data_IF_916257072229
#
_entry.id   IF_916257072229
#
_cell.length_a   1.000
_cell.length_b   1.000
_cell.length_c   1.000
_cell.angle_alpha   90.00
_cell.angle_beta   90.00
_cell.angle_gamma   90.00
#
_symmetry.space_group_name_H-M   'P 1'
#
loop_
_entity.id
_entity.type
_entity.pdbx_description
1 polymer ?
#
# COMPACT_ATOMS: atom_id res chain seq x y z
N UNK A 1 -10.95 7.37 53.00
CA UNK A 1 -11.61 6.41 51.89
C UNK A 1 -11.21 6.63 50.77
N UNK A 2 -9.66 5.93 50.98
CA UNK A 2 -9.30 5.79 49.64
C UNK A 2 -9.12 4.66 48.82
N UNK A 3 -9.89 4.63 47.34
CA UNK A 3 -10.22 3.83 46.51
C UNK A 3 -9.47 3.29 45.97
N UNK A 4 -8.37 1.96 46.13
CA UNK A 4 -7.64 1.13 45.72
C UNK A 4 -8.31 0.47 44.53
N UNK A 5 -7.23 1.61 43.50
CA UNK A 5 -7.95 0.80 41.59
C UNK A 5 -7.14 -0.98 41.67
N UNK A 6 -7.86 -1.72 41.48
CA UNK A 6 -7.58 -2.86 41.37
C UNK A 6 -6.92 -2.62 39.84
N UNK A 7 -6.25 -2.42 39.47
CA UNK A 7 -5.87 -3.03 37.46
C UNK A 7 -5.64 -4.47 37.77
N UNK A 8 -6.33 -4.85 36.86
CA UNK A 8 -6.37 -6.22 36.74
C UNK A 8 -5.30 -6.00 35.68
N UNK A 9 -4.56 -7.53 35.80
CA UNK A 9 -3.20 -7.92 35.12
C UNK A 9 -3.61 -8.17 33.13
N UNK A 10 -3.72 -7.29 32.58
CA UNK A 10 -4.20 -7.31 31.28
C UNK A 10 -2.94 -8.27 31.43
N UNK A 11 -3.52 -9.56 31.00
CA UNK A 11 -3.38 -10.98 30.16
C UNK A 11 -1.99 -10.55 29.22
N UNK A 12 -0.47 -10.82 29.64
CA UNK A 12 0.52 -10.17 28.04
C UNK A 12 0.03 -11.45 27.04
N UNK A 13 -0.89 -11.77 26.89
CA UNK A 13 -1.03 -12.82 24.95
C UNK A 13 0.22 -12.29 24.29
N UNK A 14 0.56 -12.58 23.50
CA UNK A 14 1.69 -12.63 22.41
C UNK A 14 0.37 -12.58 21.27
N UNK A 15 0.40 -11.45 20.09
CA UNK A 15 -0.34 -11.69 19.14
C UNK A 15 0.18 -11.58 17.94
N UNK A 16 -0.45 -12.27 16.68
CA UNK A 16 0.39 -12.08 15.34
C UNK A 16 0.54 -10.61 14.73
N UNK A 17 1.49 -10.54 14.53
CA UNK A 17 1.66 -9.04 13.76
C UNK A 17 1.45 -9.04 12.14
N UNK A 18 0.94 -10.34 12.28
CA UNK A 18 -0.21 -9.90 10.89
C UNK A 18 -1.58 -9.76 10.80
N UNK A 19 -2.01 -10.19 11.75
CA UNK A 19 -3.53 -10.16 11.75
C UNK A 19 -4.15 -10.16 13.43
N UNK A 20 -3.09 -9.49 14.19
CA UNK A 20 -3.67 -9.07 15.60
C UNK A 20 -3.84 -10.35 16.27
N UNK A 21 -4.44 -11.69 15.55
CA UNK A 21 -4.89 -13.07 16.63
C UNK A 21 -3.93 -13.01 17.75
N UNK A 22 -4.48 -13.23 18.89
CA UNK A 22 -3.56 -14.33 19.82
C UNK A 22 -2.88 -15.81 19.17
N UNK A 23 -2.07 -15.35 19.22
CA UNK A 23 -0.73 -16.91 19.12
C UNK A 23 -1.39 -17.93 20.17
N UNK A 24 -1.68 -19.35 19.65
CA UNK A 24 -2.10 -20.28 20.67
C UNK A 24 -0.46 -20.81 20.89
N UNK A 25 -0.74 -21.18 22.23
CA UNK A 25 0.03 -22.38 22.32
C UNK A 25 1.01 -23.25 21.70
N UNK A 26 0.33 -23.91 20.96
CA UNK A 26 0.72 -24.74 19.63
C UNK A 26 1.86 -24.09 18.94
N UNK A 27 1.73 -22.88 18.90
CA UNK A 27 3.04 -21.77 18.26
C UNK A 27 4.16 -21.76 19.21
N UNK A 28 5.75 -21.67 18.61
CA UNK A 28 6.42 -21.46 19.20
C UNK A 28 6.56 -20.44 20.31
N UNK A 29 7.24 -20.40 21.06
CA UNK A 29 7.19 -19.31 22.03
C UNK A 29 8.07 -18.00 21.83
N UNK A 30 8.82 -18.14 20.71
CA UNK A 30 9.14 -16.97 19.60
C UNK A 30 8.67 -16.42 18.71
N UNK A 31 7.31 -17.62 18.03
CA UNK A 31 6.58 -16.97 16.89
C UNK A 31 5.97 -15.43 16.92
N UNK A 32 6.33 -14.33 15.48
CA UNK A 32 5.94 -13.49 15.79
C UNK A 32 4.66 -13.30 14.79
N UNK A 33 4.18 -14.25 14.05
CA UNK A 33 3.09 -14.99 13.36
C UNK A 33 2.41 -16.11 13.90
N UNK A 34 0.98 -15.93 13.55
CA UNK A 34 -0.05 -17.63 14.00
C UNK A 34 0.57 -18.38 12.85
N UNK A 35 0.93 -18.06 11.32
CA UNK A 35 1.27 -18.64 10.23
C UNK A 35 1.84 -18.60 8.91
N UNK A 36 2.75 -19.09 8.23
CA UNK A 36 3.58 -18.62 6.91
C UNK A 36 2.72 -17.52 6.37
N UNK A 37 1.23 -18.17 6.57
CA UNK A 37 0.40 -17.03 5.41
C UNK A 37 0.76 -15.87 5.90
N UNK A 38 0.46 -15.58 7.29
CA UNK A 38 0.15 -14.02 8.17
C UNK A 38 1.64 -13.49 7.92
N UNK A 39 3.28 -14.55 8.05
CA UNK A 39 4.17 -13.75 7.73
C UNK A 39 4.54 -13.37 6.41
N UNK A 40 4.31 -13.79 4.95
CA UNK A 40 4.12 -13.46 3.80
C UNK A 40 3.60 -12.31 3.50
N UNK A 41 2.27 -12.78 4.31
CA UNK A 41 1.46 -11.25 3.96
C UNK A 41 1.61 -10.01 4.58
N UNK A 42 3.02 -9.90 5.78
CA UNK A 42 3.10 -8.91 6.78
C UNK A 42 4.47 -8.29 5.49
N UNK A 43 5.16 -10.02 5.15
CA UNK A 43 6.85 -9.11 4.08
C UNK A 43 6.50 -8.56 3.22
N UNK A 44 4.45 -8.39 2.47
CA UNK A 44 4.81 -7.91 1.45
C UNK A 44 4.10 -6.63 1.73
N UNK A 45 3.10 -6.41 2.86
CA UNK A 45 2.83 -5.33 3.23
C UNK A 45 3.83 -4.26 3.37
N UNK A 46 4.70 -4.87 4.49
CA UNK A 46 6.04 -4.04 4.40
C UNK A 46 6.96 -3.52 3.62
N UNK A 47 7.55 -4.51 2.88
CA UNK A 47 7.92 -4.30 1.47
C UNK A 47 7.40 -3.24 0.86
N UNK A 48 5.59 -2.80 0.64
CA UNK A 48 5.45 -2.13 -0.26
C UNK A 48 5.50 -0.68 0.62
N UNK A 49 5.30 -0.64 1.86
CA UNK A 49 5.57 0.67 2.32
C UNK A 49 6.55 0.94 2.56
N UNK A 50 7.85 0.00 2.43
CA UNK A 50 9.21 0.56 2.38
C UNK A 50 9.67 1.16 1.52
N UNK A 51 8.99 0.79 0.09
CA UNK A 51 8.75 1.22 -1.71
C UNK A 51 7.84 2.68 -1.64
N UNK A 52 6.95 2.40 -0.79
CA UNK A 52 6.13 3.86 -0.83
C UNK A 52 7.26 4.82 0.16
N UNK A 53 7.21 4.68 0.84
CA UNK A 53 7.97 5.38 1.75
C UNK A 53 9.86 5.93 0.91
N UNK A 54 10.04 5.32 0.51
CA UNK A 54 11.68 5.70 -0.35
C UNK A 54 11.47 6.56 -1.43
N UNK A 55 9.95 6.58 -2.40
CA UNK A 55 9.69 7.08 -3.20
C UNK A 55 9.22 8.68 -2.74
N UNK A 56 8.44 8.68 -1.60
CA UNK A 56 8.05 10.06 -0.79
C UNK A 56 9.00 10.99 -0.10
N UNK A 57 10.51 9.79 0.05
CA UNK A 57 11.68 10.63 0.24
C UNK A 57 12.95 11.48 -1.23
N UNK A 58 11.87 11.03 -1.69
CA UNK A 58 12.59 10.73 -3.21
C UNK A 58 13.45 10.30 -3.70
N UNK A 59 14.11 9.30 -2.81
CA UNK A 59 15.27 8.33 -3.12
C UNK A 59 15.19 7.70 -4.00
N UNK A 60 14.02 7.32 -5.23
CA UNK A 60 13.25 6.50 -5.85
C UNK A 60 11.97 6.81 -6.34
N UNK A 61 11.83 8.21 -6.96
CA UNK A 61 10.47 8.42 -7.65
C UNK A 61 10.63 8.44 -8.82
N UNK A 62 10.06 7.53 -9.73
CA UNK A 62 9.83 7.67 -11.34
C UNK A 62 8.58 8.51 -11.20
N UNK A 63 9.07 9.08 -12.42
CA UNK A 63 7.94 10.23 -12.59
C UNK A 63 6.98 10.13 -13.85
N UNK A 64 5.91 10.11 -13.98
CA UNK A 64 5.52 9.82 -15.38
C UNK A 64 4.86 10.99 -15.78
N UNK A 65 4.18 11.22 -17.32
CA UNK A 65 3.16 12.59 -17.21
C UNK A 65 2.40 11.88 -18.15
N UNK A 66 1.12 12.93 -18.53
CA UNK A 66 0.25 12.44 -19.16
C UNK A 66 0.10 13.09 -20.51
N UNK A 67 0.02 11.79 -21.84
CA UNK A 67 0.07 12.20 -22.90
C UNK A 67 -1.02 13.25 -23.70
N UNK A 68 -2.19 13.20 -22.52
CA UNK A 68 -3.20 14.16 -23.37
C UNK A 68 -3.13 15.22 -22.44
N UNK A 69 -2.67 15.88 -21.60
CA UNK A 69 -2.61 17.35 -20.58
C UNK A 69 -1.13 17.46 -20.27
N UNK A 70 -0.19 16.90 -20.06
CA UNK A 70 0.83 17.35 -19.83
C UNK A 70 1.06 16.86 -18.24
N UNK A 71 -0.19 17.03 -17.40
CA UNK A 71 0.32 16.65 -15.72
C UNK A 71 1.37 15.54 -15.66
N UNK A 72 1.82 15.66 -14.54
CA UNK A 72 2.65 14.63 -14.27
C UNK A 72 2.39 14.32 -12.38
N UNK A 73 3.08 13.39 -12.06
CA UNK A 73 3.16 12.29 -11.03
C UNK A 73 3.67 11.81 -10.17
N UNK A 74 3.90 11.17 -9.25
CA UNK A 74 4.85 10.15 -8.83
C UNK A 74 4.24 8.70 -9.09
N UNK A 75 4.66 7.95 -9.74
CA UNK A 75 4.42 6.53 -10.34
C UNK A 75 4.35 5.77 -8.81
N UNK A 76 3.18 4.97 -8.85
CA UNK A 76 3.19 4.23 -7.14
C UNK A 76 2.69 5.10 -5.96
N UNK A 77 2.45 6.81 -6.36
CA UNK A 77 2.17 6.98 -4.89
C UNK A 77 0.97 7.62 -5.57
N UNK A 78 0.71 8.55 -6.28
CA UNK A 78 -0.37 9.28 -6.78
C UNK A 78 -1.50 8.55 -7.93
N UNK A 79 -0.62 7.63 -8.82
CA UNK A 79 -1.26 6.62 -9.26
C UNK A 79 -0.82 5.19 -9.50
N UNK A 80 -1.26 4.23 -9.79
CA UNK A 80 -1.03 2.77 -9.93
C UNK A 80 0.61 3.13 -11.19
N UNK A 81 1.34 1.93 -10.56
CA UNK A 81 2.73 2.02 -12.22
C UNK A 81 1.99 1.55 -13.35
N UNK A 82 0.79 0.75 -13.35
CA UNK A 82 0.53 1.31 -14.71
C UNK A 82 -0.55 1.97 -15.22
N UNK A 83 -0.83 2.69 -14.95
CA UNK A 83 -1.03 4.23 -15.03
C UNK A 83 -0.24 5.21 -16.36
N UNK A 84 -1.21 5.05 -17.17
CA UNK A 84 -0.67 6.03 -18.53
C UNK A 84 -1.12 7.39 -18.46
N UNK A 85 -2.84 7.43 -18.27
CA UNK A 85 -3.31 9.04 -17.93
C UNK A 85 -3.97 9.10 -16.48
N UNK A 86 -3.62 10.67 -16.24
CA UNK A 86 -4.08 10.81 -14.81
C UNK A 86 -5.67 10.91 -14.81
N UNK A 87 -6.25 10.78 -15.25
CA UNK A 87 -7.54 10.72 -15.31
C UNK A 87 -8.67 9.52 -16.50
N UNK A 88 -9.84 9.03 -16.06
CA UNK A 88 -11.09 8.44 -16.65
C UNK A 88 -10.44 9.50 -17.87
N UNK A 89 -11.05 11.11 -17.69
CA UNK A 89 -11.50 11.96 -18.57
C UNK A 89 -10.21 11.79 -19.78
N UNK A 90 -9.25 12.18 -19.46
CA UNK A 90 -7.70 11.83 -20.18
C UNK A 90 -7.66 10.66 -21.05
N UNK A 91 -8.23 9.45 -20.37
CA UNK A 91 -8.01 8.53 -20.78
C UNK A 91 -9.21 8.28 -22.33
N UNK A 92 -10.50 8.83 -21.95
CA UNK A 92 -11.08 8.83 -23.03
C UNK A 92 -11.08 9.68 -24.41
N UNK A 93 -10.18 10.99 -23.67
CA UNK A 93 -10.01 11.68 -25.18
C UNK A 93 -9.22 11.43 -25.82
N UNK A 94 -8.20 10.15 -25.40
CA UNK A 94 -7.15 9.36 -26.26
C UNK A 94 -7.54 8.47 -26.83
N UNK A 95 -8.70 8.03 -26.44
CA UNK A 95 -9.55 6.92 -26.91
C UNK A 95 -10.69 7.62 -28.08
N UNK A 96 -10.96 8.85 -28.47
CA UNK A 96 -11.50 9.73 -29.09
C UNK A 96 -10.64 9.59 -30.33
N UNK A 97 -9.58 10.33 -29.84
CA UNK A 97 -8.72 10.91 -30.76
C UNK A 97 -8.09 10.01 -31.52
N UNK A 98 -7.88 8.59 -31.75
CA UNK A 98 -7.32 7.67 -31.70
C UNK A 98 -8.45 6.86 -33.28
N UNK A 99 -9.78 7.54 -32.80
CA UNK A 99 -11.02 6.97 -33.52
C UNK A 99 -11.41 8.26 -34.49
N UNK A 100 -11.16 9.45 -34.28
CA UNK A 100 -11.19 10.93 -35.14
C UNK A 100 -10.76 10.38 -36.77
N UNK A 101 -11.21 10.18 -37.67
CA UNK A 101 -10.59 10.09 -38.86
C UNK A 101 -9.51 11.62 -38.92
N UNK A 102 -8.25 11.14 -38.94
CA UNK A 102 -6.96 12.06 -39.23
C UNK A 102 -7.65 12.68 -40.65
N UNK A 103 -7.61 13.82 -40.68
CA UNK A 103 -7.38 15.03 -41.79
C UNK A 103 -6.75 14.48 -42.64
N UNK A 104 -6.29 14.09 -43.44
CA UNK A 104 -5.21 13.57 -44.27
C UNK A 104 -4.75 15.13 -44.68
N UNK A 105 -3.50 15.54 -45.39
CA UNK A 105 -3.02 16.84 -45.67
C UNK A 105 -3.66 17.27 -46.98
#
# INVERSE_FOLDING_TARGET
MEAMVMVEPALVGRYCHGCGAPLSESVRGDALYCSAACRARHWRWTQRTRTRVRTMRGVSAARAVCPVCGQDWIVGIEHRSSAIYCSHRCRTRAWRDKRSPQPSP
#
